data_IF_491620996922
#
_entry.id   IF_491620996922
#
_cell.length_a   1.000
_cell.length_b   1.000
_cell.length_c   1.000
_cell.angle_alpha   90.00
_cell.angle_beta   90.00
_cell.angle_gamma   90.00
#
_symmetry.space_group_name_H-M   'P 1'
#
loop_
_entity.id
_entity.type
_entity.pdbx_description
1 polymer ?
#
# COMPACT_ATOMS: atom_id res chain seq x y z
N UNK A 1 -44.05 30.84 -3.68
CA UNK A 1 -42.47 30.90 -4.16
C UNK A 1 -41.67 31.49 -2.29
N UNK A 2 -41.01 31.34 -2.15
CA UNK A 2 -40.03 31.95 -1.17
C UNK A 2 -38.81 32.94 -0.88
N UNK A 3 -38.56 32.81 -2.92
CA UNK A 3 -37.76 34.29 -3.46
C UNK A 3 -36.64 33.89 -2.32
N UNK A 4 -35.93 34.69 -1.82
CA UNK A 4 -34.79 35.07 -1.22
C UNK A 4 -34.99 35.49 0.55
N UNK A 5 -36.29 34.89 0.76
CA UNK A 5 -36.48 35.48 2.35
C UNK A 5 -36.06 34.86 3.33
N UNK A 6 -36.06 35.04 4.22
CA UNK A 6 -35.51 34.86 5.64
C UNK A 6 -36.51 34.27 6.41
N UNK A 7 -36.88 33.13 6.89
CA UNK A 7 -37.77 32.19 7.86
C UNK A 7 -37.38 32.16 9.00
N UNK A 8 -37.81 32.22 9.69
CA UNK A 8 -37.32 31.91 10.82
C UNK A 8 -38.78 31.23 11.98
N UNK A 9 -38.43 29.88 12.69
CA UNK A 9 -39.32 29.19 13.21
C UNK A 9 -39.05 29.26 14.66
N UNK A 10 -39.49 30.23 15.75
CA UNK A 10 -39.75 30.09 17.25
C UNK A 10 -40.40 29.22 17.70
N UNK A 11 -41.25 28.55 16.92
CA UNK A 11 -42.28 27.74 17.99
C UNK A 11 -42.86 26.85 17.21
N UNK A 12 -43.53 25.67 17.51
CA UNK A 12 -44.11 24.74 16.59
C UNK A 12 -43.21 24.14 15.18
N UNK A 13 -43.91 23.58 14.19
CA UNK A 13 -43.13 23.19 13.26
C UNK A 13 -43.46 24.04 11.77
N UNK A 14 -42.06 23.43 11.26
CA UNK A 14 -42.48 23.83 9.49
C UNK A 14 -42.93 22.72 9.31
N UNK A 15 -44.23 22.28 8.35
CA UNK A 15 -44.62 21.17 8.00
C UNK A 15 -45.84 21.52 6.97
N UNK A 16 -45.11 20.91 5.90
CA UNK A 16 -45.74 21.48 4.59
C UNK A 16 -46.68 19.55 4.33
N UNK A 17 -48.03 19.52 4.46
CA UNK A 17 -48.52 18.61 4.14
C UNK A 17 -48.58 18.71 2.34
N UNK A 18 -49.01 17.02 1.50
CA UNK A 18 -49.24 17.03 0.68
C UNK A 18 -50.86 17.67 0.05
N UNK A 19 -51.23 19.07 -0.36
CA UNK A 19 -52.23 18.55 -1.69
C UNK A 19 -50.94 18.31 -3.27
N UNK A 20 -52.28 17.50 -3.53
CA UNK A 20 -51.81 16.90 -4.61
C UNK A 20 -51.50 18.00 -5.76
N UNK A 21 -51.36 19.32 -5.39
CA UNK A 21 -51.46 20.61 -6.24
C UNK A 21 -50.49 21.86 -5.22
N UNK A 22 -49.52 21.15 -4.44
CA UNK A 22 -48.80 22.51 -4.32
C UNK A 22 -47.68 22.38 -4.63
N UNK A 23 -47.01 23.34 -5.48
CA UNK A 23 -45.90 23.88 -6.02
C UNK A 23 -45.09 24.95 -4.87
N UNK A 24 -44.41 24.32 -4.23
CA UNK A 24 -42.93 24.28 -3.27
C UNK A 24 -41.62 24.84 -4.02
N UNK A 25 -41.59 26.22 -4.31
CA UNK A 25 -40.44 27.33 -4.48
C UNK A 25 -39.68 27.68 -3.92
N UNK A 26 -38.20 27.18 -3.20
CA UNK A 26 -37.63 27.88 -2.04
C UNK A 26 -36.51 28.87 -2.77
N UNK A 27 -36.90 29.14 -4.23
CA UNK A 27 -35.91 30.02 -4.14
C UNK A 27 -33.88 30.27 -3.91
N UNK A 28 -33.68 31.21 -3.27
CA UNK A 28 -32.94 31.72 -2.79
C UNK A 28 -32.92 31.47 -0.79
N UNK A 29 -33.93 31.15 -0.53
CA UNK A 29 -34.12 31.32 0.93
C UNK A 29 -33.47 30.52 2.17
N UNK A 30 -33.99 31.27 2.97
CA UNK A 30 -33.14 30.86 4.41
C UNK A 30 -34.27 30.22 5.69
N UNK A 31 -34.20 29.36 6.15
CA UNK A 31 -35.29 28.74 6.50
C UNK A 31 -34.59 28.09 8.07
N UNK A 32 -34.64 28.79 9.13
CA UNK A 32 -34.07 28.96 10.10
C UNK A 32 -35.51 27.66 11.48
N UNK A 33 -34.76 26.77 12.18
CA UNK A 33 -35.88 26.04 12.82
C UNK A 33 -34.98 26.88 14.18
N UNK A 34 -35.19 27.75 14.89
CA UNK A 34 -34.67 28.30 16.21
C UNK A 34 -34.40 27.64 17.46
N UNK A 35 -36.07 28.55 17.83
CA UNK A 35 -36.50 26.84 18.98
C UNK A 35 -37.34 25.83 18.43
N UNK A 36 -38.42 26.41 17.60
CA UNK A 36 -39.16 25.36 16.68
C UNK A 36 -38.82 23.68 16.65
N UNK A 37 -39.74 23.09 16.97
CA UNK A 37 -39.42 21.42 17.39
C UNK A 37 -39.43 20.39 16.22
N UNK A 38 -39.79 21.27 14.90
CA UNK A 38 -39.61 20.30 13.58
C UNK A 38 -39.55 21.05 11.88
N UNK A 39 -38.86 20.48 11.19
CA UNK A 39 -38.95 20.85 9.69
C UNK A 39 -39.47 19.57 9.09
N UNK A 40 -40.05 19.44 8.36
CA UNK A 40 -41.12 18.29 7.81
C UNK A 40 -40.86 19.06 6.25
N UNK A 41 -39.77 18.33 5.51
CA UNK A 41 -39.47 19.42 4.03
C UNK A 41 -40.37 18.32 2.86
N UNK A 42 -41.22 17.61 3.49
CA UNK A 42 -42.10 16.25 2.44
C UNK A 42 -41.83 16.20 0.99
N UNK A 43 -40.85 16.32 0.63
CA UNK A 43 -40.15 15.67 -0.30
C UNK A 43 -39.48 16.74 -1.60
N UNK A 44 -40.06 17.84 -0.88
CA UNK A 44 -39.58 18.84 -1.49
C UNK A 44 -38.43 19.81 -1.44
N UNK A 45 -37.69 20.57 -2.51
CA UNK A 45 -36.19 21.12 -2.19
C UNK A 45 -36.46 22.05 -1.71
N UNK A 46 -35.32 22.37 -1.03
CA UNK A 46 -35.25 23.77 -0.06
C UNK A 46 -33.19 24.24 -0.42
N UNK A 47 -33.53 25.84 -0.13
CA UNK A 47 -32.12 26.36 -0.23
C UNK A 47 -31.35 26.22 0.86
N UNK A 48 -31.17 26.90 1.72
CA UNK A 48 -30.85 26.41 3.25
C UNK A 48 -31.84 26.31 4.50
N UNK A 49 -31.45 25.24 4.91
CA UNK A 49 -31.84 24.84 6.43
C UNK A 49 -31.23 24.77 7.82
N UNK A 50 -31.46 25.39 8.34
CA UNK A 50 -30.97 25.58 9.79
C UNK A 50 -31.39 25.21 11.09
N UNK A 51 -30.58 24.65 11.91
CA UNK A 51 -30.97 24.44 13.49
C UNK A 51 -30.12 25.28 14.25
N UNK A 52 -31.10 25.26 15.60
CA UNK A 52 -30.22 26.08 16.59
C UNK A 52 -29.56 25.50 17.75
N UNK A 53 -28.98 26.23 18.32
CA UNK A 53 -28.22 25.05 19.26
C UNK A 53 -28.88 24.81 20.52
N UNK A 54 -29.63 25.23 20.74
CA UNK A 54 -30.21 24.99 22.36
C UNK A 54 -31.75 23.84 22.15
N UNK A 55 -32.31 24.02 21.57
CA UNK A 55 -33.33 22.99 20.94
C UNK A 55 -33.17 21.29 20.91
N UNK A 56 -33.43 20.53 20.38
CA UNK A 56 -33.87 19.47 20.02
C UNK A 56 -34.83 19.40 18.90
N UNK A 57 -34.31 19.48 17.40
CA UNK A 57 -35.21 19.33 16.53
C UNK A 57 -35.38 18.26 15.60
N UNK A 58 -36.44 17.81 15.13
CA UNK A 58 -36.85 17.19 13.94
C UNK A 58 -36.71 17.17 12.87
N UNK A 59 -35.60 16.73 12.05
CA UNK A 59 -35.70 17.99 10.64
C UNK A 59 -36.08 16.65 9.61
N UNK A 60 -35.95 16.83 8.10
CA UNK A 60 -36.28 15.57 6.98
C UNK A 60 -37.58 15.99 6.71
N UNK A 61 -38.02 14.25 6.43
CA UNK A 61 -39.12 13.99 5.77
C UNK A 61 -38.55 13.35 4.54
N UNK A 62 -39.40 12.39 3.98
CA UNK A 62 -39.47 11.48 2.69
C UNK A 62 -38.97 12.11 1.45
N UNK A 63 -37.93 11.97 1.33
CA UNK A 63 -37.57 12.68 0.05
C UNK A 63 -36.93 13.91 -0.43
N UNK A 64 -36.80 15.35 1.04
CA UNK A 64 -36.55 16.31 0.68
C UNK A 64 -35.23 16.20 0.14
N UNK A 65 -34.95 17.56 -0.71
CA UNK A 65 -33.44 17.98 -1.30
C UNK A 65 -33.28 19.01 -0.34
N UNK A 66 -31.94 19.13 -0.24
CA UNK A 66 -31.42 20.54 0.74
C UNK A 66 -30.27 20.71 -0.37
N UNK A 67 -30.49 22.33 -0.71
CA UNK A 67 -28.44 22.18 -1.31
C UNK A 67 -27.83 22.71 0.20
N UNK A 68 -28.00 23.48 1.17
CA UNK A 68 -27.34 23.58 2.38
C UNK A 68 -28.22 23.27 3.37
N UNK A 69 -27.64 22.35 4.40
CA UNK A 69 -28.19 21.68 5.87
C UNK A 69 -27.23 22.19 6.17
N UNK A 70 -27.68 22.71 7.74
CA UNK A 70 -26.89 23.25 8.84
C UNK A 70 -27.30 23.09 10.26
N UNK A 71 -26.53 22.26 10.85
CA UNK A 71 -27.67 21.86 11.85
C UNK A 71 -26.72 21.92 13.09
N UNK A 72 -27.04 22.19 14.15
CA UNK A 72 -26.98 22.39 15.40
C UNK A 72 -27.72 22.18 16.81
N UNK A 73 -26.89 21.43 17.99
CA UNK A 73 -28.25 21.21 18.97
C UNK A 73 -28.17 19.85 18.52
N UNK A 74 -29.45 19.07 19.16
CA UNK A 74 -29.43 17.73 19.18
C UNK A 74 -30.47 17.68 18.18
N UNK A 75 -30.34 16.88 16.97
CA UNK A 75 -31.61 16.51 15.72
C UNK A 75 -31.60 15.23 15.21
N UNK A 76 -32.64 14.80 15.47
CA UNK A 76 -33.28 13.55 14.74
C UNK A 76 -33.36 14.34 12.86
N UNK A 77 -32.81 13.56 12.63
CA UNK A 77 -33.00 13.70 10.97
C UNK A 77 -33.61 12.38 10.65
N UNK A 78 -34.88 13.02 9.97
CA UNK A 78 -35.51 11.53 9.09
C UNK A 78 -35.55 11.39 7.91
N UNK A 79 -36.51 10.04 7.37
CA UNK A 79 -36.41 10.15 6.18
C UNK A 79 -35.30 9.69 5.06
N UNK A 80 -35.36 9.21 4.06
CA UNK A 80 -34.34 9.67 3.26
C UNK A 80 -34.13 11.12 2.14
N UNK A 81 -32.91 11.67 2.19
CA UNK A 81 -32.34 13.33 2.09
C UNK A 81 -32.05 13.28 1.07
N UNK A 82 -31.23 13.98 0.20
CA UNK A 82 -30.12 14.58 -0.60
C UNK A 82 -29.89 15.81 -0.12
N UNK A 83 -28.85 15.89 -0.70
CA UNK A 83 -28.04 16.97 -0.12
C UNK A 83 -27.25 17.55 -1.38
N UNK A 84 -27.45 18.66 -2.02
CA UNK A 84 -26.49 18.86 -3.54
C UNK A 84 -25.44 19.88 -3.25
N UNK A 85 -25.10 20.60 -2.26
CA UNK A 85 -23.94 21.77 -1.89
C UNK A 85 -23.47 21.19 -0.36
N UNK A 86 -23.78 21.52 0.67
CA UNK A 86 -23.62 21.38 2.07
C UNK A 86 -24.27 20.43 3.08
N UNK A 87 -23.03 19.84 3.75
CA UNK A 87 -23.73 19.35 4.95
C UNK A 87 -22.95 19.67 5.89
N UNK A 88 -23.58 21.11 7.38
CA UNK A 88 -22.52 21.78 7.95
C UNK A 88 -22.98 21.07 9.46
N UNK A 89 -22.53 20.09 10.13
CA UNK A 89 -22.52 19.71 11.89
C UNK A 89 -22.08 20.53 12.50
N UNK A 90 -22.52 21.25 13.64
CA UNK A 90 -21.63 22.40 14.59
C UNK A 90 -20.69 21.44 15.40
N UNK A 91 -19.96 21.68 16.10
CA UNK A 91 -19.40 21.01 16.97
C UNK A 91 -20.11 21.00 18.53
N UNK A 92 -19.96 19.83 19.14
CA UNK A 92 -20.61 19.51 20.46
C UNK A 92 -21.64 18.76 20.48
N UNK A 93 -22.85 18.97 19.46
CA UNK A 93 -23.77 18.34 18.75
C UNK A 93 -23.99 16.95 18.46
N UNK A 94 -25.51 16.57 18.37
CA UNK A 94 -25.55 15.07 18.22
C UNK A 94 -26.68 15.14 17.35
N UNK A 95 -26.84 14.35 16.52
CA UNK A 95 -27.52 13.60 15.37
C UNK A 95 -27.25 12.11 15.31
N UNK A 96 -29.06 12.61 15.43
CA UNK A 96 -29.37 10.45 14.98
C UNK A 96 -30.47 10.73 14.20
N UNK A 97 -29.58 9.75 13.28
CA UNK A 97 -30.38 9.79 11.63
C UNK A 97 -31.45 8.34 11.66
N UNK A 98 -32.28 8.38 11.08
CA UNK A 98 -33.69 7.44 11.15
C UNK A 98 -32.87 5.98 11.12
N UNK A 99 -32.94 5.12 10.99
CA UNK A 99 -32.52 3.71 10.88
C UNK A 99 -32.80 3.03 9.66
N UNK A 100 -32.45 3.09 8.83
CA UNK A 100 -32.27 2.10 7.30
C UNK A 100 -32.86 3.71 6.63
N UNK A 101 -32.53 4.81 7.09
CA UNK A 101 -32.49 5.98 6.02
C UNK A 101 -31.48 6.39 5.36
N UNK A 102 -31.31 6.70 3.99
CA UNK A 102 -30.08 7.14 3.40
C UNK A 102 -30.23 9.02 3.21
N UNK A 103 -28.85 9.18 3.63
CA UNK A 103 -28.49 10.83 3.13
C UNK A 103 -27.62 10.67 2.39
N UNK A 104 -28.37 10.97 0.84
CA UNK A 104 -27.30 11.21 -0.35
C UNK A 104 -26.91 12.36 -0.45
N UNK A 105 -25.68 12.66 -1.08
CA UNK A 105 -24.52 13.22 -1.10
C UNK A 105 -24.59 13.47 -2.74
N UNK A 106 -24.65 14.86 -3.64
CA UNK A 106 -24.30 15.01 -4.97
C UNK A 106 -22.57 14.83 -4.86
N UNK A 107 -21.63 14.54 -5.89
CA UNK A 107 -20.34 14.25 -6.14
C UNK A 107 -19.56 15.91 -5.73
N UNK A 108 -20.42 16.96 -5.57
CA UNK A 108 -19.57 18.27 -5.69
C UNK A 108 -20.02 18.15 -3.90
N UNK A 109 -20.84 17.87 -3.27
CA UNK A 109 -21.31 18.36 -1.81
C UNK A 109 -20.28 18.49 -0.79
N UNK A 110 -20.45 19.11 0.24
CA UNK A 110 -18.91 19.35 1.04
C UNK A 110 -19.83 18.47 2.61
N UNK A 111 -19.29 18.17 2.91
CA UNK A 111 -19.71 17.76 4.88
C UNK A 111 -18.43 18.38 5.58
N UNK A 112 -19.18 19.09 6.69
CA UNK A 112 -18.14 19.46 7.50
C UNK A 112 -19.10 18.79 8.65
N UNK A 113 -17.73 17.78 9.47
CA UNK A 113 -18.40 17.41 10.00
C UNK A 113 -17.38 16.95 11.57
N UNK A 114 -16.48 18.14 11.51
CA UNK A 114 -15.41 18.44 12.15
C UNK A 114 -15.94 19.02 13.85
N UNK A 115 -15.61 18.57 14.79
CA UNK A 115 -15.78 18.38 15.83
C UNK A 115 -14.58 19.20 16.69
N UNK A 116 -14.06 19.20 17.91
CA UNK A 116 -13.00 19.50 18.16
C UNK A 116 -13.18 18.55 20.23
N UNK A 117 -11.97 18.26 20.96
CA UNK A 117 -11.50 18.01 22.33
C UNK A 117 -12.56 18.18 22.62
N UNK A 118 -13.15 19.33 23.15
CA UNK A 118 -13.97 20.06 23.94
C UNK A 118 -15.38 19.66 23.46
N UNK A 119 -15.47 19.71 22.28
CA UNK A 119 -16.61 19.68 21.62
C UNK A 119 -17.00 18.19 20.27
N UNK A 120 -16.92 17.19 20.82
CA UNK A 120 -17.49 16.08 20.10
C UNK A 120 -18.20 16.17 19.27
N UNK A 121 -18.82 15.76 17.92
CA UNK A 121 -19.72 15.70 17.31
C UNK A 121 -20.34 13.99 17.69
N UNK A 122 -21.76 14.06 18.00
CA UNK A 122 -22.31 12.09 18.07
C UNK A 122 -23.27 12.06 17.09
N UNK A 123 -22.77 11.45 15.96
CA UNK A 123 -23.49 11.20 15.07
C UNK A 123 -23.64 9.26 15.29
N UNK A 124 -25.15 8.73 15.18
CA UNK A 124 -26.02 7.87 15.44
C UNK A 124 -27.09 7.02 14.91
N UNK A 125 -27.43 6.28 14.67
CA UNK A 125 -28.62 5.79 14.20
C UNK A 125 -29.99 5.91 15.57
N UNK A 126 -31.01 6.38 14.96
CA UNK A 126 -32.25 6.08 16.08
C UNK A 126 -32.65 4.95 16.88
N UNK A 127 -32.11 3.68 16.18
CA UNK A 127 -32.30 2.45 16.52
C UNK A 127 -30.66 1.63 16.46
N UNK A 128 -30.57 1.13 17.57
CA UNK A 128 -29.45 0.65 18.20
C UNK A 128 -29.31 -0.55 17.23
N UNK A 129 -28.00 -1.13 17.08
CA UNK A 129 -28.01 -2.37 15.59
C UNK A 129 -28.68 -2.07 14.19
N UNK A 130 -28.99 -0.80 13.67
CA UNK A 130 -29.48 -0.76 12.73
C UNK A 130 -28.80 0.49 12.25
N UNK A 131 -28.05 0.11 11.10
CA UNK A 131 -27.19 1.26 10.57
C UNK A 131 -28.34 2.53 9.70
N UNK A 132 -28.36 3.72 9.75
CA UNK A 132 -28.22 4.39 8.64
C UNK A 132 -27.00 4.50 7.64
N UNK A 133 -27.35 4.79 6.69
CA UNK A 133 -26.69 5.35 5.25
C UNK A 133 -26.34 6.40 4.40
N UNK A 134 -24.84 6.76 4.93
CA UNK A 134 -24.23 8.06 3.69
C UNK A 134 -24.04 7.29 2.94
N UNK A 135 -24.15 7.85 1.50
CA UNK A 135 -24.08 8.13 0.02
C UNK A 135 -23.54 8.92 -0.37
N UNK A 136 -22.07 9.12 -0.95
CA UNK A 136 -21.37 9.60 -1.74
C UNK A 136 -20.82 9.57 -3.30
N UNK A 137 -21.46 9.79 -4.26
CA UNK A 137 -20.80 9.08 -5.79
C UNK A 137 -19.18 9.23 -5.51
N UNK A 138 -18.83 9.88 -5.23
CA UNK A 138 -17.12 10.54 -5.49
C UNK A 138 -17.10 11.59 -4.58
N UNK A 139 -15.22 11.53 -4.44
CA UNK A 139 -14.54 12.80 -3.67
C UNK A 139 -14.26 12.44 -2.23
N UNK A 140 -14.15 13.13 -1.31
CA UNK A 140 -13.77 12.73 0.10
C UNK A 140 -14.57 13.32 0.87
N UNK A 141 -15.12 12.79 2.54
CA UNK A 141 -15.87 13.33 3.68
C UNK A 141 -15.23 13.42 4.27
N UNK A 142 -15.03 14.27 5.35
CA UNK A 142 -13.67 14.73 6.39
C UNK A 142 -14.70 14.95 7.76
N UNK A 143 -14.37 13.95 8.32
CA UNK A 143 -14.76 14.14 10.12
C UNK A 143 -14.03 14.00 11.14
N UNK A 144 -13.67 14.34 11.88
CA UNK A 144 -13.31 14.45 12.85
C UNK A 144 -13.33 14.79 14.46
N UNK A 145 -12.95 14.24 15.50
CA UNK A 145 -13.44 14.41 16.75
C UNK A 145 -15.15 13.89 16.68
N UNK A 146 -15.29 12.69 16.42
CA UNK A 146 -16.61 12.32 16.10
C UNK A 146 -17.22 11.36 16.84
N UNK A 147 -18.13 10.50 17.56
CA UNK A 147 -18.79 9.61 17.98
C UNK A 147 -19.65 8.85 16.95
N UNK A 148 -19.30 7.79 16.30
CA UNK A 148 -19.55 7.02 15.28
C UNK A 148 -20.33 5.97 15.86
N UNK A 149 -21.83 5.64 15.62
CA UNK A 149 -22.43 4.38 15.71
C UNK A 149 -23.24 3.86 14.91
N UNK A 150 -23.59 2.74 14.58
CA UNK A 150 -24.68 2.36 13.65
C UNK A 150 -24.80 3.14 12.48
N UNK A 151 -23.36 3.18 11.59
CA UNK A 151 -23.68 4.08 10.42
C UNK A 151 -22.67 3.44 9.25
N UNK A 152 -23.25 3.36 8.20
CA UNK A 152 -22.73 3.02 6.78
C UNK A 152 -22.73 3.84 5.74
N UNK A 153 -20.86 4.09 5.48
CA UNK A 153 -20.82 4.78 4.16
C UNK A 153 -20.64 4.27 2.96
N UNK A 154 -21.22 4.46 1.92
CA UNK A 154 -21.15 3.89 0.42
C UNK A 154 -20.85 5.04 -0.29
N UNK A 155 -20.77 4.28 -1.48
CA UNK A 155 -20.56 4.96 -3.21
C UNK A 155 -18.88 4.91 -3.77
N UNK A 156 -18.57 5.70 -4.31
CA UNK A 156 -17.00 5.91 -4.76
C UNK A 156 -16.52 6.60 -4.24
N UNK A 157 -16.98 8.02 -3.13
CA UNK A 157 -16.49 8.95 -1.95
C UNK A 157 -15.54 7.98 -0.92
N UNK A 158 -14.09 8.83 -0.72
CA UNK A 158 -13.35 8.39 0.62
C UNK A 158 -14.15 8.90 1.75
N UNK A 159 -14.53 8.09 3.13
CA UNK A 159 -15.03 8.50 4.08
C UNK A 159 -13.94 8.40 5.01
N UNK A 160 -13.55 9.37 5.45
CA UNK A 160 -12.39 9.91 7.05
C UNK A 160 -12.89 10.45 7.92
N UNK A 161 -13.32 9.12 9.00
CA UNK A 161 -13.44 9.89 10.39
C UNK A 161 -11.99 10.49 11.01
N UNK A 162 -10.96 10.94 10.72
CA UNK A 162 -10.06 11.38 11.24
C UNK A 162 -9.28 10.84 12.74
N UNK A 163 -8.22 11.09 13.44
CA UNK A 163 -7.44 10.46 14.23
C UNK A 163 -8.33 10.45 15.92
N UNK A 164 -9.06 11.66 15.86
CA UNK A 164 -9.89 11.48 17.17
C UNK A 164 -11.01 11.27 17.31
N UNK A 165 -11.43 10.31 16.57
CA UNK A 165 -12.95 9.23 16.10
C UNK A 165 -12.99 8.45 17.09
N UNK A 166 -14.30 8.02 17.53
CA UNK A 166 -14.82 6.78 18.36
C UNK A 166 -15.23 6.07 17.44
N UNK A 167 -15.04 4.99 17.04
CA UNK A 167 -16.10 3.92 16.11
C UNK A 167 -16.74 3.38 17.77
N UNK A 168 -18.09 3.37 17.74
CA UNK A 168 -18.78 3.33 19.09
C UNK A 168 -19.70 1.72 18.38
N UNK A 169 -19.04 1.49 17.24
CA UNK A 169 -19.81 -0.25 16.79
C UNK A 169 -20.74 -0.13 15.83
N UNK A 170 -20.85 -1.10 15.06
CA UNK A 170 -22.11 -1.25 13.67
C UNK A 170 -21.56 -0.59 12.83
N UNK A 171 -20.25 -0.15 12.60
CA UNK A 171 -19.71 0.88 11.10
C UNK A 171 -18.65 0.70 10.27
N UNK A 172 -19.43 0.66 9.34
CA UNK A 172 -19.07 0.60 8.22
C UNK A 172 -18.63 1.38 6.50
N UNK A 173 -17.80 1.39 6.13
CA UNK A 173 -17.74 1.95 4.81
C UNK A 173 -16.24 3.42 5.47
N UNK A 174 -16.46 3.52 6.24
CA UNK A 174 -15.64 4.31 7.19
C UNK A 174 -14.24 4.38 7.20
N UNK A 175 -13.26 5.05 6.96
CA UNK A 175 -12.35 4.83 7.44
C UNK A 175 -11.48 5.73 8.50
N UNK A 176 -11.14 5.01 10.01
CA UNK A 176 -10.95 5.33 11.18
C UNK A 176 -9.17 5.45 10.75
N UNK A 177 -8.99 6.75 11.28
CA UNK A 177 -7.24 7.23 10.45
C UNK A 177 -6.37 5.96 10.54
N UNK A 178 -5.85 5.60 9.40
CA UNK A 178 -4.70 4.77 9.71
C UNK A 178 -3.33 5.20 8.99
N UNK A 179 -2.81 5.49 10.44
CA UNK A 179 -1.45 6.04 10.25
C UNK A 179 -0.52 4.78 9.06
N UNK A 180 -0.19 6.05 8.14
CA UNK A 180 0.67 4.61 7.27
C UNK A 180 1.94 4.03 7.75
N UNK A 181 2.47 2.65 7.02
CA UNK A 181 3.65 2.36 7.62
C UNK A 181 4.34 1.99 6.65
N UNK A 182 6.14 1.94 6.80
CA UNK A 182 7.03 1.51 5.55
C UNK A 182 7.38 0.05 6.04
N UNK A 183 7.50 -0.91 5.22
CA UNK A 183 8.55 -2.33 5.45
C UNK A 183 8.95 -2.57 4.55
N UNK A 184 10.00 -3.45 4.40
CA UNK A 184 10.54 -3.54 3.55
C UNK A 184 11.95 -4.63 4.54
N UNK A 185 12.28 -5.50 2.68
CA UNK A 185 13.46 -7.01 3.48
C UNK A 185 15.12 -6.03 2.99
N UNK A 186 15.99 -6.47 3.64
CA UNK A 186 16.90 -6.18 3.49
C UNK A 186 17.27 -7.00 2.19
N UNK A 187 18.32 -6.91 1.38
CA UNK A 187 18.63 -7.61 -0.01
C UNK A 187 20.32 -7.62 -0.09
N UNK A 188 20.17 -8.77 -0.49
CA UNK A 188 21.87 -8.58 -1.12
C UNK A 188 22.00 -9.77 -2.54
N UNK A 189 23.09 -8.26 -3.25
CA UNK A 189 23.07 -8.65 -4.41
C UNK A 189 24.43 -8.90 -4.81
N UNK A 190 24.19 -9.42 -6.07
CA UNK A 190 26.13 -9.55 -6.77
C UNK A 190 26.36 -8.25 -7.54
N UNK A 191 27.53 -8.02 -7.02
CA UNK A 191 28.43 -6.20 -6.85
C UNK A 191 27.82 -6.14 -8.68
N UNK A 192 28.28 -7.32 -9.76
CA UNK A 192 28.06 -7.14 -11.23
C UNK A 192 26.58 -6.69 -11.71
N UNK A 193 25.51 -7.11 -11.06
CA UNK A 193 24.43 -6.86 -11.38
C UNK A 193 24.10 -5.39 -12.01
N UNK A 194 24.86 -4.92 -11.16
CA UNK A 194 24.83 -2.68 -11.43
C UNK A 194 23.14 -2.40 -11.01
N UNK A 195 22.52 -1.69 -11.68
CA UNK A 195 21.43 -0.92 -10.91
C UNK A 195 20.31 -1.51 -10.81
N UNK A 196 19.70 -1.92 -9.53
CA UNK A 196 18.34 -2.85 -9.17
C UNK A 196 18.23 -1.85 -8.23
N UNK A 197 16.64 -2.61 -7.42
CA UNK A 197 15.35 -2.25 -6.91
C UNK A 197 15.35 -2.96 -5.80
N UNK A 198 15.14 -1.80 -4.57
CA UNK A 198 14.70 -1.89 -3.53
C UNK A 198 13.17 -1.72 -3.46
N UNK A 199 12.34 -2.96 -2.47
CA UNK A 199 11.19 -2.72 -3.00
C UNK A 199 11.03 -2.49 -1.27
N UNK A 200 10.14 -1.20 -1.02
CA UNK A 200 9.57 -0.64 -0.17
C UNK A 200 7.75 -1.23 -0.14
N UNK A 201 7.32 -1.48 0.91
CA UNK A 201 5.69 -1.84 1.04
C UNK A 201 4.91 -0.62 1.70
N UNK A 202 3.87 -0.32 1.57
CA UNK A 202 3.39 0.98 2.73
C UNK A 202 1.82 -0.15 2.61
N UNK A 203 1.67 0.23 4.07
CA UNK A 203 0.61 -0.44 4.38
C UNK A 203 -0.02 0.45 5.53
N UNK A 204 -1.31 0.49 5.89
CA UNK A 204 -2.09 1.33 6.77
C UNK A 204 -1.85 0.78 8.34
N UNK A 205 -1.69 1.32 9.43
CA UNK A 205 -2.18 0.95 10.96
C UNK A 205 -3.33 1.12 11.78
N UNK A 206 -4.15 0.32 11.43
CA UNK A 206 -5.21 1.05 12.46
C UNK A 206 -4.88 1.17 14.17
N UNK A 207 -4.71 2.40 14.66
CA UNK A 207 -4.29 2.51 16.13
C UNK A 207 -5.17 1.85 17.20
N UNK A 208 -6.68 1.70 16.69
CA UNK A 208 -7.67 1.22 17.06
C UNK A 208 -7.44 -0.19 17.61
N UNK A 209 -7.56 -1.17 16.54
CA UNK A 209 -7.16 -2.21 16.68
C UNK A 209 -5.53 -3.36 16.84
N UNK A 210 -4.77 -2.00 16.76
CA UNK A 210 -3.75 -2.46 16.96
C UNK A 210 -2.94 -3.07 15.48
N UNK A 211 -3.84 -3.23 13.99
CA UNK A 211 -3.64 -4.08 13.31
C UNK A 211 -3.39 -3.43 12.01
N UNK A 212 -2.18 -3.90 11.14
CA UNK A 212 -2.02 -3.68 10.03
C UNK A 212 -3.46 -3.76 9.42
N UNK A 213 -3.65 -2.26 8.57
CA UNK A 213 -5.16 -2.47 7.30
C UNK A 213 -4.25 -1.88 6.47
N UNK A 214 -5.39 -1.33 4.68
CA UNK A 214 -4.96 -1.71 3.65
C UNK A 214 -4.73 -0.01 3.55
N UNK A 215 -3.90 1.03 3.11
CA UNK A 215 -4.27 2.43 2.76
C UNK A 215 -4.98 2.61 1.43
N UNK A 216 -6.51 2.94 1.41
CA UNK A 216 -6.90 3.57 0.60
C UNK A 216 -6.39 4.00 -0.47
N UNK A 217 -6.79 4.21 -1.66
CA UNK A 217 -6.34 5.09 -3.18
C UNK A 217 -6.56 6.51 -2.25
N UNK A 218 -7.58 7.15 -2.19
CA UNK A 218 -7.49 8.53 -1.73
C UNK A 218 -6.29 8.93 -0.41
N UNK A 219 -5.39 7.98 -0.07
CA UNK A 219 -4.59 8.10 0.81
C UNK A 219 -2.65 8.95 -0.01
N UNK A 220 -3.17 8.00 -1.36
CA UNK A 220 -2.05 8.19 -2.06
C UNK A 220 -2.06 9.52 -3.25
N UNK A 221 -0.98 9.88 -3.62
CA UNK A 221 0.57 9.47 -2.98
C UNK A 221 0.95 10.07 -1.70
N UNK A 222 1.81 8.92 -1.54
CA UNK A 222 2.49 9.20 -0.11
C UNK A 222 3.60 10.29 0.13
N UNK A 223 3.97 11.14 0.64
CA UNK A 223 5.25 12.05 1.51
C UNK A 223 5.78 11.18 1.91
N UNK A 224 7.01 10.19 1.27
CA UNK A 224 8.07 9.46 2.35
C UNK A 224 9.65 10.22 2.68
N UNK A 225 9.93 10.30 3.61
CA UNK A 225 11.43 10.92 4.12
C UNK A 225 12.35 9.29 3.87
N UNK A 226 12.70 9.38 2.95
CA UNK A 226 13.89 8.28 3.08
C UNK A 226 15.66 8.71 3.09
N UNK A 227 16.47 8.13 4.40
CA UNK A 227 18.05 8.09 4.38
C UNK A 227 18.58 7.73 4.15
N UNK A 228 19.65 7.47 3.65
CA UNK A 228 21.08 6.71 3.36
C UNK A 228 21.41 7.18 4.35
N UNK A 229 21.88 6.11 5.47
CA UNK A 229 22.28 6.05 6.29
C UNK A 229 23.87 5.86 6.29
N UNK A 230 24.38 4.75 5.29
CA UNK A 230 25.80 5.25 4.68
C UNK A 230 26.06 6.42 4.10
N UNK A 231 25.11 6.96 3.15
CA UNK A 231 26.19 8.34 2.50
C UNK A 231 25.54 9.81 3.74
N UNK A 232 24.87 9.50 4.43
CA UNK A 232 24.34 10.99 5.58
C UNK A 232 23.28 10.94 4.64
N UNK A 233 22.64 11.21 3.83
CA UNK A 233 21.74 11.86 3.03
C UNK A 233 20.22 11.56 3.39
N UNK A 234 19.48 12.46 2.96
CA UNK A 234 18.25 12.90 3.22
C UNK A 234 17.22 12.96 1.73
N UNK A 235 16.03 12.18 1.31
CA UNK A 235 15.58 12.72 0.04
C UNK A 235 13.78 12.14 0.38
N UNK A 236 12.97 13.09 -0.39
CA UNK A 236 11.94 12.63 0.02
C UNK A 236 10.91 12.25 -1.54
N UNK A 237 10.31 11.04 -1.80
CA UNK A 237 9.65 10.22 -2.19
C UNK A 237 8.26 10.53 -2.47
N UNK A 238 7.64 10.84 -4.02
CA UNK A 238 6.17 10.54 -4.22
C UNK A 238 6.04 9.46 -4.16
N UNK A 239 5.05 8.59 -3.22
CA UNK A 239 4.66 7.31 -3.82
C UNK A 239 3.65 7.23 -4.21
N UNK A 240 3.43 6.45 -5.06
CA UNK A 240 2.21 6.56 -6.21
C UNK A 240 0.97 5.69 -5.18
N UNK A 241 1.53 4.44 -4.95
CA UNK A 241 0.68 2.96 -4.91
C UNK A 241 1.66 2.80 -3.34
N UNK A 242 0.71 1.11 -3.04
CA UNK A 242 0.97 0.29 -2.04
C UNK A 242 2.57 -0.16 -1.58
N UNK A 243 3.12 -0.55 -2.86
CA UNK A 243 4.64 -0.65 -3.57
C UNK A 243 5.73 0.45 -4.00
N UNK A 244 7.07 0.74 -3.49
CA UNK A 244 7.72 1.74 -4.50
C UNK A 244 9.12 0.90 -4.23
N UNK A 245 9.87 0.92 -6.15
CA UNK A 245 11.13 0.20 -6.04
C UNK A 245 11.94 1.07 -6.38
N UNK A 246 12.81 1.42 -5.16
CA UNK A 246 13.75 2.75 -5.36
C UNK A 246 14.74 2.00 -5.80
N UNK A 247 15.23 2.86 -6.58
CA UNK A 247 16.92 2.57 -7.65
C UNK A 247 17.77 3.02 -6.53
N UNK A 248 18.66 1.62 -6.71
CA UNK A 248 19.47 1.73 -6.19
C UNK A 248 21.35 1.22 -7.26
N UNK A 249 22.21 2.01 -7.67
CA UNK A 249 22.77 2.55 -8.73
C UNK A 249 23.39 1.06 -8.65
N UNK A 250 24.50 0.67 -8.20
CA UNK A 250 25.21 -0.62 -7.36
C UNK A 250 25.39 -0.59 -6.32
N UNK A 251 25.49 -1.99 -5.55
CA UNK A 251 26.03 -2.64 -3.95
C UNK A 251 27.39 -2.91 -4.35
N UNK A 252 28.61 -2.25 -4.35
CA UNK A 252 29.91 -2.89 -4.42
C UNK A 252 30.50 -2.61 -3.09
N UNK A 253 29.37 -1.76 -2.18
CA UNK A 253 29.24 -2.00 -0.49
C UNK A 253 28.07 -1.67 -0.04
N UNK A 254 28.07 -2.41 1.35
CA UNK A 254 26.59 -2.62 2.30
C UNK A 254 26.56 -0.85 2.67
N UNK A 255 24.73 -0.87 2.02
CA UNK A 255 24.88 0.33 2.32
C UNK A 255 23.08 0.32 3.04
N UNK A 256 23.08 1.40 3.48
CA UNK A 256 21.84 1.31 4.98
C UNK A 256 20.60 2.42 4.52
N UNK A 257 19.38 1.83 4.49
CA UNK A 257 18.41 3.08 4.28
C UNK A 257 17.29 2.70 5.45
N UNK A 258 16.65 4.04 5.83
CA UNK A 258 15.86 3.81 6.62
C UNK A 258 14.67 5.03 6.43
N UNK A 259 13.18 4.62 6.12
CA UNK A 259 12.17 5.58 6.31
C UNK A 259 12.41 6.46 7.59
N UNK A 260 12.28 7.87 7.45
CA UNK A 260 12.12 8.52 8.41
C UNK A 260 10.66 8.95 8.94
N UNK A 261 10.11 9.13 7.89
CA UNK A 261 8.64 9.30 8.00
C UNK A 261 8.02 9.07 7.08
N UNK A 262 6.48 8.25 6.97
CA UNK A 262 5.60 8.57 5.89
C UNK A 262 4.03 9.62 6.22
N UNK A 263 3.81 9.95 4.89
CA UNK A 263 2.70 11.22 5.40
C UNK A 263 1.70 10.66 3.89
N UNK A 264 0.22 10.70 4.70
CA UNK A 264 -0.82 10.52 3.12
C UNK A 264 -0.94 11.92 2.46
N UNK A 265 -1.59 12.05 1.33
CA UNK A 265 -1.92 13.04 0.49
C UNK A 265 -2.46 14.11 0.85
N UNK A 266 -2.89 15.62 0.69
CA UNK A 266 -3.75 16.63 1.04
C UNK A 266 -4.98 16.09 0.79
N UNK A 267 -5.17 15.54 -0.16
CA UNK A 267 -6.82 14.74 -0.55
C UNK A 267 -7.36 13.76 0.74
N UNK A 268 -6.53 13.11 1.77
CA UNK A 268 -7.37 12.65 2.97
C UNK A 268 -7.05 14.26 3.39
N UNK A 269 -8.34 14.42 4.29
CA UNK A 269 -9.07 15.43 5.52
C UNK A 269 -7.92 16.17 6.08
N UNK A 270 -7.22 15.68 6.65
CA UNK A 270 -5.67 16.08 7.26
C UNK A 270 -4.66 15.57 6.78
N UNK A 271 -3.13 15.60 6.36
CA UNK A 271 -2.55 14.77 6.16
C UNK A 271 -1.80 13.53 7.24
N UNK A 272 -2.05 12.36 7.13
CA UNK A 272 -1.92 11.68 8.20
C UNK A 272 -0.32 11.45 8.49
N UNK A 273 0.47 11.95 9.42
CA UNK A 273 2.04 11.63 9.56
C UNK A 273 2.68 10.35 10.47
N UNK A 274 3.22 9.57 10.21
CA UNK A 274 4.17 9.03 10.82
C UNK A 274 5.42 9.11 10.83
N UNK A 275 5.76 9.33 11.74
CA UNK A 275 7.20 9.69 12.00
C UNK A 275 7.94 8.63 12.30
N UNK A 276 8.73 7.89 12.21
CA UNK A 276 9.63 6.94 12.04
C UNK A 276 10.43 6.85 13.92
N UNK A 277 11.41 6.36 13.81
CA UNK A 277 12.08 5.31 12.79
C UNK A 277 11.41 3.91 12.67
N UNK A 278 11.23 3.60 10.92
CA UNK A 278 11.22 2.50 10.43
C UNK A 278 12.18 1.55 10.39
N UNK A 279 12.17 -0.06 10.27
CA UNK A 279 13.10 -1.08 10.16
C UNK A 279 14.39 -0.34 9.56
N UNK A 280 15.62 -0.78 9.34
CA UNK A 280 16.79 -0.62 8.39
C UNK A 280 16.78 -2.19 7.53
N UNK A 281 16.70 -1.11 6.10
CA UNK A 281 17.07 -1.68 4.95
C UNK A 281 18.62 -1.68 4.81
N UNK A 282 18.87 -2.74 4.91
CA UNK A 282 20.54 -3.55 4.63
C UNK A 282 20.53 -3.87 2.62
N UNK A 283 20.72 -3.20 2.04
CA UNK A 283 21.97 -3.19 0.75
C UNK A 283 23.21 -3.96 0.27
N UNK A 284 23.47 -4.68 -0.14
CA UNK A 284 24.44 -5.03 0.26
C UNK A 284 25.15 -5.97 -1.05
N UNK A 285 26.30 -6.47 -1.24
CA UNK A 285 27.08 -7.63 -1.61
C UNK A 285 26.67 -9.30 -1.01
N UNK A 286 26.46 -9.86 -1.98
CA UNK A 286 26.88 -11.25 -1.16
C UNK A 286 28.30 -11.28 -0.75
N UNK A 287 28.26 -12.40 0.48
CA UNK A 287 29.43 -12.20 1.12
C UNK A 287 29.87 -13.60 1.12
N UNK A 288 29.62 -14.65 1.33
CA UNK A 288 29.81 -16.43 1.15
C UNK A 288 31.11 -16.77 0.46
N UNK A 289 31.51 -18.12 0.30
CA UNK A 289 32.34 -18.27 -0.41
C UNK A 289 32.45 -17.98 -1.46
N UNK A 290 33.43 -17.64 -1.83
CA UNK A 290 33.53 -17.77 -3.60
C UNK A 290 34.08 -18.99 -4.39
N UNK A 291 33.66 -19.09 -5.50
CA UNK A 291 33.16 -20.55 -6.11
C UNK A 291 32.01 -21.81 -5.71
N UNK A 292 31.14 -21.07 -4.49
CA UNK A 292 30.39 -22.27 -3.89
C UNK A 292 28.72 -21.82 -5.25
N UNK A 293 28.36 -22.95 -5.52
CA UNK A 293 27.36 -22.59 -6.50
C UNK A 293 26.02 -22.35 -5.00
N UNK A 294 25.01 -21.77 -5.25
CA UNK A 294 23.72 -21.97 -4.03
C UNK A 294 22.57 -22.00 -5.27
N UNK A 295 22.03 -21.66 -6.17
CA UNK A 295 21.09 -21.60 -7.12
C UNK A 295 19.87 -20.89 -6.60
N UNK A 296 20.35 -19.62 -6.14
CA UNK A 296 19.34 -18.67 -5.48
C UNK A 296 19.10 -17.34 -6.46
N UNK A 297 19.66 -17.76 -7.43
CA UNK A 297 19.76 -16.44 -8.56
C UNK A 297 18.06 -16.52 -9.46
N UNK A 298 17.95 -15.71 -10.50
CA UNK A 298 16.50 -15.77 -10.75
C UNK A 298 16.40 -17.09 -11.87
N UNK A 299 17.77 -17.17 -12.65
CA UNK A 299 18.29 -18.44 -13.84
C UNK A 299 18.54 -19.48 -13.25
N UNK A 300 18.78 -20.11 -13.62
CA UNK A 300 20.02 -21.58 -13.59
C UNK A 300 21.21 -21.20 -14.07
N UNK A 301 21.57 -19.73 -14.69
CA UNK A 301 22.34 -20.37 -15.70
C UNK A 301 23.97 -19.69 -14.85
N UNK A 302 24.89 -20.33 -14.96
CA UNK A 302 26.17 -20.28 -14.63
C UNK A 302 26.86 -18.79 -14.72
N UNK A 303 26.41 -18.30 -15.53
CA UNK A 303 26.77 -16.71 -15.67
C UNK A 303 25.91 -15.88 -14.69
N UNK A 304 24.71 -16.43 -14.24
CA UNK A 304 24.21 -15.32 -13.34
C UNK A 304 25.11 -15.52 -12.19
N UNK A 305 25.39 -14.13 -11.49
CA UNK A 305 26.35 -13.93 -10.31
C UNK A 305 25.47 -14.40 -9.04
N UNK A 306 24.40 -14.24 -8.83
CA UNK A 306 23.64 -14.39 -7.53
C UNK A 306 23.43 -15.43 -7.35
N UNK A 307 23.65 -16.60 -8.45
CA UNK A 307 23.55 -17.85 -8.11
C UNK A 307 25.10 -18.79 -7.18
N UNK A 308 26.27 -17.36 -7.36
CA UNK A 308 27.39 -17.66 -6.53
C UNK A 308 27.02 -17.08 -5.11
N UNK A 309 27.93 -17.75 -4.31
CA UNK A 309 27.51 -17.53 -2.83
C UNK A 309 28.17 -15.98 -2.26
N UNK A 310 29.32 -16.05 -3.00
CA UNK A 310 30.17 -14.89 -3.28
C UNK A 310 29.77 -13.87 -3.91
N UNK A 311 28.64 -13.66 -4.54
CA UNK A 311 28.07 -12.73 -5.77
C UNK A 311 29.07 -12.26 -6.67
N UNK A 312 30.16 -13.27 -7.23
CA UNK A 312 31.54 -13.39 -7.99
C UNK A 312 31.04 -14.79 -8.81
N UNK A 313 31.20 -14.20 -10.33
CA UNK A 313 31.73 -15.33 -11.32
C UNK A 313 32.95 -16.01 -11.00
N UNK A 314 33.18 -17.17 -10.94
CA UNK A 314 34.31 -17.95 -10.83
C UNK A 314 35.42 -17.67 -11.91
N UNK A 315 36.53 -17.45 -11.45
CA UNK A 315 37.28 -16.97 -12.41
C UNK A 315 38.70 -18.78 -12.48
N UNK A 316 39.56 -18.74 -13.58
CA UNK A 316 40.62 -19.12 -13.51
C UNK A 316 41.20 -19.77 -12.07
N UNK A 317 41.61 -19.10 -10.78
CA UNK A 317 41.86 -19.34 -9.79
C UNK A 317 40.41 -19.72 -8.45
N UNK A 318 40.00 -19.51 -8.96
CA UNK A 318 38.15 -20.19 -8.07
C UNK A 318 38.15 -21.34 -7.88
N UNK A 319 38.05 -22.46 -6.80
CA UNK A 319 37.79 -23.37 -6.64
C UNK A 319 36.50 -23.30 -6.64
N UNK A 320 35.35 -24.24 -7.82
CA UNK A 320 34.68 -24.28 -8.04
C UNK A 320 33.98 -25.17 -6.96
N UNK A 321 32.71 -25.15 -5.92
CA UNK A 321 32.06 -26.94 -5.77
C UNK A 321 30.33 -26.65 -5.92
N UNK A 322 29.89 -27.15 -6.84
CA UNK A 322 28.63 -27.68 -7.05
C UNK A 322 28.37 -28.58 -5.93
N UNK A 323 27.32 -28.64 -4.51
CA UNK A 323 26.73 -29.18 -3.68
C UNK A 323 25.42 -29.25 -4.33
N UNK A 324 24.57 -29.97 -3.60
CA UNK A 324 22.84 -29.99 -3.84
C UNK A 324 22.44 -28.47 -3.60
N UNK A 325 21.71 -27.68 -4.54
CA UNK A 325 20.94 -26.56 -4.49
C UNK A 325 19.15 -26.89 -4.98
N UNK A 326 18.89 -26.26 -4.81
CA UNK A 326 17.14 -25.98 -5.16
C UNK A 326 17.15 -25.75 -6.77
N UNK A 327 18.31 -25.49 -7.04
CA UNK A 327 18.47 -25.42 -9.23
C UNK A 327 19.92 -25.94 -9.15
N UNK A 328 20.60 -26.61 -9.93
CA UNK A 328 21.53 -26.90 -10.52
C UNK A 328 22.02 -26.01 -11.47
N UNK A 329 23.22 -25.77 -11.73
CA UNK A 329 23.99 -25.08 -12.72
C UNK A 329 23.93 -25.63 -14.08
N UNK A 330 23.44 -24.22 -15.10
CA UNK A 330 23.40 -24.71 -16.46
C UNK A 330 24.14 -23.66 -17.13
N UNK A 331 25.36 -24.08 -17.61
CA UNK A 331 26.15 -23.27 -18.35
C UNK A 331 25.36 -23.40 -20.32
N UNK A 332 25.28 -22.68 -20.81
CA UNK A 332 25.14 -22.49 -22.39
C UNK A 332 25.15 -21.31 -22.87
N UNK A 333 26.60 -20.89 -22.93
CA UNK A 333 26.93 -19.70 -23.36
C UNK A 333 28.46 -20.42 -23.18
N UNK A 334 29.58 -19.06 -23.83
CA UNK A 334 30.88 -19.25 -23.89
C UNK A 334 31.24 -18.52 -22.62
N UNK A 335 32.70 -18.85 -22.19
CA UNK A 335 33.05 -17.39 -20.93
C UNK A 335 33.37 -17.78 -19.79
N UNK A 336 32.39 -18.97 -19.23
CA UNK A 336 32.90 -19.73 -17.84
C UNK A 336 34.40 -20.62 -17.51
N UNK A 337 35.00 -19.87 -16.21
CA UNK A 337 35.89 -20.62 -16.15
C UNK A 337 35.93 -21.13 -14.70
N UNK A 338 36.80 -21.93 -14.19
CA UNK A 338 36.93 -22.58 -12.78
C UNK A 338 38.42 -23.08 -12.56
N UNK A 339 39.06 -22.76 -11.41
CA UNK A 339 40.25 -23.46 -10.74
C UNK A 339 39.66 -24.86 -10.91
N UNK A 340 39.51 -25.50 -9.36
CA UNK A 340 38.78 -26.77 -9.40
C UNK A 340 37.26 -27.07 -9.94
N UNK A 341 37.33 -27.36 -10.25
CA UNK A 341 35.70 -27.83 -10.52
C UNK A 341 35.36 -29.17 -9.73
N UNK A 342 34.92 -29.09 -8.48
CA UNK A 342 34.47 -30.39 -7.83
C UNK A 342 32.40 -30.08 -8.00
N UNK A 343 32.07 -31.28 -8.28
CA UNK A 343 30.35 -31.90 -8.46
C UNK A 343 30.41 -32.80 -7.04
N UNK A 344 30.19 -32.14 -6.57
CA UNK A 344 29.86 -33.32 -4.51
C UNK A 344 28.54 -34.14 -5.53
N UNK A 345 28.67 -35.79 -4.27
CA UNK A 345 27.69 -35.76 -4.25
C UNK A 345 26.09 -35.34 -4.08
N UNK A 346 24.99 -35.93 -5.05
CA UNK A 346 24.00 -34.60 -5.25
C UNK A 346 23.73 -33.69 -5.84
N UNK A 347 24.79 -32.87 -6.23
CA UNK A 347 25.15 -31.75 -6.84
C UNK A 347 24.60 -32.13 -8.30
N UNK A 348 24.52 -31.27 -9.50
CA UNK A 348 23.96 -31.35 -10.50
C UNK A 348 24.18 -30.13 -11.82
N UNK A 349 25.34 -30.74 -12.58
CA UNK A 349 26.21 -29.88 -13.52
C UNK A 349 25.00 -30.04 -15.33
N UNK A 350 24.54 -28.78 -15.74
CA UNK A 350 24.06 -28.85 -16.85
C UNK A 350 25.06 -27.93 -18.08
N UNK A 351 25.52 -28.98 -18.74
CA UNK A 351 26.63 -28.17 -20.35
C UNK A 351 25.67 -28.36 -20.99
N UNK A 352 24.98 -27.22 -21.51
CA UNK A 352 23.98 -27.13 -23.05
C UNK A 352 24.81 -27.00 -24.30
N UNK A 353 24.31 -26.87 -25.28
CA UNK A 353 25.02 -27.14 -26.66
C UNK A 353 25.62 -25.87 -26.76
N UNK A 354 25.81 -24.32 -26.21
CA UNK A 354 26.52 -23.69 -26.20
C UNK A 354 27.71 -23.10 -25.18
N UNK A 355 27.92 -24.66 -24.54
CA UNK A 355 28.72 -24.12 -23.32
C UNK A 355 30.02 -24.22 -23.73
N UNK A 356 30.79 -23.17 -23.05
CA UNK A 356 32.14 -23.25 -22.99
C UNK A 356 32.97 -23.02 -22.36
N UNK A 357 33.26 -24.37 -20.66
CA UNK A 357 34.00 -24.00 -19.79
C UNK A 357 35.47 -24.39 -19.92
N UNK A 358 36.18 -23.46 -19.47
CA UNK A 358 37.74 -23.56 -19.12
C UNK A 358 37.77 -23.69 -17.82
N UNK A 359 38.65 -24.95 -17.93
CA UNK A 359 38.91 -25.28 -16.22
C UNK A 359 40.55 -25.56 -16.17
N UNK A 360 41.31 -24.93 -14.97
CA UNK A 360 42.62 -24.73 -14.60
C UNK A 360 42.87 -25.73 -14.07
N UNK A 361 42.20 -25.95 -12.98
CA UNK A 361 42.47 -27.44 -11.91
C UNK A 361 41.98 -28.27 -11.94
N UNK A 362 41.39 -29.77 -10.89
CA UNK A 362 41.39 -30.42 -11.19
C UNK A 362 39.54 -30.42 -11.85
N UNK A 363 39.01 -31.56 -12.41
CA UNK A 363 38.02 -32.14 -12.69
C UNK A 363 37.35 -33.33 -11.84
N UNK A 364 36.61 -32.80 -10.86
CA UNK A 364 36.01 -33.97 -9.64
C UNK A 364 34.32 -34.15 -9.53
N UNK A 365 34.52 -35.28 -10.37
CA UNK A 365 32.49 -35.10 -10.42
C UNK A 365 32.38 -36.30 -9.02
N UNK A 366 31.40 -36.42 -8.56
CA UNK A 366 30.75 -37.31 -7.56
C UNK A 366 29.26 -37.57 -7.83
N UNK A 367 29.23 -36.41 -8.32
CA UNK A 367 27.44 -36.23 -9.09
C UNK A 367 26.59 -36.03 -9.83
N UNK A 368 26.22 -35.42 -10.62
CA UNK A 368 25.71 -35.70 -12.19
C UNK A 368 25.83 -34.46 -13.06
N UNK A 369 25.98 -34.80 -14.10
CA UNK A 369 26.66 -33.98 -15.19
C UNK A 369 25.65 -34.17 -16.40
N UNK A 370 24.30 -33.55 -16.79
CA UNK A 370 24.36 -33.40 -17.89
C UNK A 370 24.67 -32.55 -18.98
N UNK A 371 25.36 -33.15 -20.13
CA UNK A 371 25.99 -33.09 -21.03
C UNK A 371 25.63 -32.98 -22.64
N UNK A 372 25.38 -31.96 -23.24
CA UNK A 372 25.00 -32.04 -24.67
C UNK A 372 26.41 -31.84 -25.58
N UNK A 373 25.93 -32.74 -26.71
CA UNK A 373 27.25 -33.04 -27.64
C UNK A 373 28.00 -31.94 -27.89
N UNK A 374 27.19 -30.59 -28.26
CA UNK A 374 27.90 -29.36 -28.76
C UNK A 374 29.09 -28.53 -27.86
N UNK A 375 28.48 -29.14 -26.44
CA UNK A 375 29.42 -28.61 -25.30
C UNK A 375 30.81 -29.08 -25.08
N UNK A 376 31.27 -27.51 -24.48
CA UNK A 376 33.07 -28.00 -24.77
C UNK A 376 33.30 -27.62 -23.70
N UNK A 377 34.65 -28.56 -22.82
CA UNK A 377 35.04 -28.60 -21.58
C UNK A 377 36.80 -28.52 -22.23
N UNK A 378 37.35 -27.41 -21.85
CA UNK A 378 39.04 -26.85 -21.94
C UNK A 378 39.73 -27.11 -20.54
N UNK A 379 40.52 -27.54 -20.60
CA UNK A 379 41.45 -28.40 -20.19
C UNK A 379 43.01 -27.59 -20.25
N UNK A 380 43.04 -26.10 -18.88
CA UNK A 380 43.45 -25.01 -19.75
C UNK A 380 44.89 -24.40 -18.25
N UNK A 381 45.18 -25.93 -17.72
CA UNK A 381 46.02 -25.77 -16.24
C UNK A 381 47.79 -25.62 -16.69
N UNK A 382 48.32 -24.95 -15.73
CA UNK A 382 49.48 -25.13 -15.85
C UNK A 382 50.38 -26.26 -14.72
N UNK A 383 49.36 -27.01 -14.50
CA UNK A 383 50.00 -28.47 -13.56
C UNK A 383 49.77 -29.38 -14.22
N UNK A 384 49.90 -30.70 -14.27
CA UNK A 384 48.75 -31.72 -14.25
C UNK A 384 47.28 -31.71 -14.06
N UNK A 385 46.53 -31.87 -14.49
CA UNK A 385 44.82 -31.84 -13.85
C UNK A 385 44.67 -33.45 -13.88
N UNK A 386 43.85 -33.54 -12.82
CA UNK A 386 43.19 -34.93 -12.71
C UNK A 386 41.52 -34.79 -13.09
N UNK A 387 41.03 -35.90 -14.27
CA UNK A 387 39.78 -35.47 -14.09
C UNK A 387 39.01 -36.82 -13.80
N UNK A 388 38.19 -37.12 -12.83
CA UNK A 388 37.43 -38.27 -12.08
C UNK A 388 36.26 -37.90 -12.45
N UNK A 389 35.84 -38.87 -13.12
CA UNK A 389 33.86 -39.42 -13.61
C UNK A 389 33.72 -38.45 -14.58
N UNK A 390 34.73 -37.79 -15.50
CA UNK A 390 34.34 -36.88 -16.66
C UNK A 390 33.20 -37.70 -17.61
N UNK A 391 32.25 -36.95 -17.97
CA UNK A 391 31.51 -36.84 -19.16
C UNK A 391 31.33 -35.74 -19.79
N UNK A 392 32.05 -35.65 -21.40
CA UNK A 392 31.91 -34.25 -21.85
C UNK A 392 31.85 -34.44 -23.11
N UNK A 393 30.87 -33.40 -23.72
CA UNK A 393 31.19 -33.50 -25.63
C UNK A 393 31.70 -33.46 -26.21
N UNK A 394 32.73 -32.35 -26.51
CA UNK A 394 33.59 -31.65 -26.50
C UNK A 394 35.17 -31.21 -25.81
N UNK A 395 36.16 -32.18 -25.72
CA UNK A 395 37.36 -31.81 -25.03
C UNK A 395 38.43 -31.18 -25.52
N UNK A 396 39.09 -29.65 -25.46
CA UNK A 396 40.41 -29.06 -25.52
C UNK A 396 41.40 -29.63 -24.57
N UNK A 397 42.56 -29.85 -24.73
CA UNK A 397 43.34 -30.37 -23.88
C UNK A 397 44.46 -29.19 -24.22
N UNK A 398 44.56 -28.15 -23.73
CA UNK A 398 45.80 -26.74 -23.24
C UNK A 398 46.63 -26.75 -22.25
N UNK A 399 47.05 -27.85 -21.80
CA UNK A 399 47.70 -27.93 -20.52
C UNK A 399 48.81 -28.69 -21.09
N UNK A 400 50.17 -28.00 -21.17
CA UNK A 400 51.89 -28.92 -21.53
C UNK A 400 51.86 -29.84 -20.24
N UNK A 401 51.33 -29.75 -19.44
CA UNK A 401 51.64 -30.63 -17.91
C UNK A 401 50.61 -32.05 -17.74
N UNK A 402 49.99 -32.15 -18.96
CA UNK A 402 49.02 -33.13 -19.50
C UNK A 402 48.00 -33.46 -18.12
N UNK A 403 47.62 -34.50 -18.64
CA UNK A 403 46.18 -35.26 -17.64
C UNK A 403 46.21 -36.22 -17.22
N UNK A 404 44.98 -36.69 -16.09
CA UNK A 404 45.47 -38.02 -15.35
C UNK A 404 43.89 -38.07 -15.28
N UNK A 405 43.68 -39.18 -15.98
CA UNK A 405 42.16 -39.93 -15.81
C UNK A 405 41.98 -40.47 -14.90
N UNK A 406 41.09 -40.32 -14.13
CA UNK A 406 40.68 -41.15 -13.10
C UNK A 406 39.07 -42.01 -13.32
N UNK A 407 38.84 -43.52 -13.32
CA UNK A 407 37.81 -43.79 -13.61
C UNK A 407 36.92 -43.76 -12.47
#
# INVERSE_FOLDING_TARGET
MLGASAVEITAGAWSLSQPASLTFDAGTSTILVSTGSAFNGNGFAYNVVQTGAGATHTVGGTGSTFASLQLAGTNYVTGSNTITQQLALAPGATYQFGAGTTTTFAAGAMVQATGTGAKVITLQSTVSGQSFTWSKPAGTVCASYIYLRDSQAQGGAYFESGQNANNQGNTTGWSFASLPQASYASQQVCPQLGAHSLRFTFTGFDRLTQQPTVLAAAQYPLTVVLQNLTAGTTETLTVTSATYDYQVPTSTTSTQYQVLSVATNSTSCTPLTNAGPFPTATDGPLSGLAGQWTGKGATASWLDCQNWASGTLPDSITDVTVDSAPVGPVLNAAGAMAGTLRIAAGGHLTLGNAAELAVSGDWLNDGTTTVYANSQVSFVGSTAQVIANGNFGRVVVNNAAGLTLQS
#
